data_IF_759422594940
#
_entry.id   IF_759422594940
#
_cell.length_a   1.000
_cell.length_b   1.000
_cell.length_c   1.000
_cell.angle_alpha   90.00
_cell.angle_beta   90.00
_cell.angle_gamma   90.00
#
_symmetry.space_group_name_H-M   'P 1'
#
loop_
_entity.id
_entity.type
_entity.pdbx_description
1 polymer ?
#
# COMPACT_ATOMS: atom_id res chain seq x y z
N UNK A 1 14.98 -0.78 -10.44
CA UNK A 1 15.75 -1.87 -9.81
C UNK A 1 15.16 -2.37 -8.77
N UNK A 2 15.33 -4.07 -8.32
CA UNK A 2 14.56 -4.38 -7.20
C UNK A 2 15.94 -4.72 -6.23
N UNK A 3 15.52 -4.37 -5.21
CA UNK A 3 16.68 -4.71 -4.18
C UNK A 3 16.26 -5.41 -2.83
N UNK A 4 16.92 -6.77 -2.33
CA UNK A 4 16.45 -8.01 -1.61
C UNK A 4 16.78 -7.34 -0.28
N UNK A 5 16.31 -7.06 0.99
CA UNK A 5 16.53 -7.12 2.21
C UNK A 5 15.96 -8.02 2.87
N UNK A 6 17.14 -8.60 4.17
CA UNK A 6 16.40 -9.54 4.98
C UNK A 6 16.24 -9.09 6.10
N UNK A 7 16.38 -8.01 7.02
CA UNK A 7 16.16 -7.15 8.04
C UNK A 7 15.04 -6.26 8.04
N UNK A 8 14.23 -5.84 9.17
CA UNK A 8 13.72 -6.96 10.25
C UNK A 8 12.83 -8.55 9.50
N UNK A 9 12.33 -8.58 8.22
CA UNK A 9 11.74 -9.67 7.52
C UNK A 9 12.61 -9.79 6.11
N UNK A 10 12.02 -10.43 4.96
CA UNK A 10 12.13 -10.58 4.07
C UNK A 10 11.27 -9.84 3.04
N UNK A 11 12.34 -8.83 2.64
CA UNK A 11 11.06 -7.42 1.81
C UNK A 11 12.02 -7.27 0.62
N UNK A 12 11.31 -6.59 -0.88
CA UNK A 12 11.72 -6.36 -1.55
C UNK A 12 11.73 -4.83 -1.77
N UNK A 13 12.99 -3.90 -2.24
CA UNK A 13 12.52 -2.26 -2.27
C UNK A 13 12.69 -1.99 -3.95
N UNK A 14 11.65 -1.20 -4.49
CA UNK A 14 11.78 -1.33 -6.16
C UNK A 14 12.06 0.24 -6.14
N UNK A 15 12.75 0.63 -7.37
CA UNK A 15 12.46 1.72 -8.13
C UNK A 15 12.00 1.77 -9.33
N UNK A 16 11.65 3.00 -9.48
CA UNK A 16 10.51 3.38 -10.48
C UNK A 16 9.86 2.63 -11.10
N UNK A 17 9.12 1.56 -10.37
CA UNK A 17 8.22 1.00 -10.72
C UNK A 17 6.97 1.47 -11.80
N UNK A 18 6.46 2.54 -11.45
CA UNK A 18 5.65 3.04 -12.56
C UNK A 18 6.00 3.58 -13.63
N UNK A 19 4.88 4.21 -14.65
CA UNK A 19 5.64 4.94 -15.63
C UNK A 19 5.10 6.75 -15.13
N UNK A 20 5.40 7.47 -15.82
CA UNK A 20 4.97 9.20 -15.77
C UNK A 20 3.65 9.04 -15.93
N UNK A 21 2.84 8.64 -16.70
CA UNK A 21 1.34 8.68 -17.08
C UNK A 21 0.88 7.90 -15.67
N UNK A 22 1.05 6.91 -15.62
CA UNK A 22 0.12 6.49 -14.41
C UNK A 22 0.65 7.03 -12.91
N UNK A 23 1.74 7.62 -12.61
CA UNK A 23 2.06 8.72 -11.69
C UNK A 23 0.94 9.91 -11.85
N UNK A 24 0.50 10.52 -12.75
CA UNK A 24 -0.37 11.57 -13.41
C UNK A 24 -1.54 11.42 -12.95
N UNK A 25 -1.86 9.75 -13.25
CA UNK A 25 -3.39 9.47 -13.07
C UNK A 25 -3.74 9.67 -11.49
N UNK A 26 -2.41 8.81 -10.49
CA UNK A 26 -2.49 9.09 -9.26
C UNK A 26 -2.26 10.37 -8.59
N UNK A 27 -2.14 11.48 -8.91
CA UNK A 27 -1.40 12.56 -8.63
C UNK A 27 -3.32 13.41 -8.91
N UNK A 28 -3.48 13.00 -9.75
CA UNK A 28 -4.72 13.63 -10.28
C UNK A 28 -6.36 12.97 -9.92
N UNK A 29 -6.14 11.81 -9.02
CA UNK A 29 -7.60 10.71 -8.65
C UNK A 29 -7.77 12.28 -7.18
N UNK A 30 -9.23 12.40 -7.70
CA UNK A 30 -10.26 12.60 -7.06
C UNK A 30 -10.70 11.50 -6.32
N UNK A 31 -10.06 11.58 -5.25
CA UNK A 31 -10.46 10.25 -3.54
C UNK A 31 -11.61 10.87 -3.16
N UNK A 32 -13.07 10.44 -3.19
CA UNK A 32 -13.63 11.30 -1.89
C UNK A 32 -13.74 10.99 -0.95
N UNK A 33 -13.91 11.31 0.36
CA UNK A 33 -14.28 11.39 1.68
C UNK A 33 -15.12 9.54 1.55
N UNK A 34 -14.18 8.68 2.21
CA UNK A 34 -15.21 7.19 2.45
C UNK A 34 -16.60 7.46 3.50
N UNK A 35 -16.37 8.57 4.64
CA UNK A 35 -17.87 8.22 4.64
C UNK A 35 -19.10 9.11 4.00
N UNK A 36 -18.95 9.79 2.84
CA UNK A 36 -19.79 10.07 2.05
C UNK A 36 -20.18 9.36 0.52
N UNK A 37 -19.11 8.21 0.60
CA UNK A 37 -19.57 7.44 -0.24
C UNK A 37 -20.34 5.87 0.86
N UNK A 38 -21.70 5.40 -0.03
CA UNK A 38 -22.52 4.56 0.63
C UNK A 38 -21.59 3.11 -0.07
N UNK A 39 -20.36 2.83 0.48
CA UNK A 39 -19.45 1.95 0.25
C UNK A 39 -19.46 0.68 1.07
N UNK A 40 -19.95 -0.66 0.82
CA UNK A 40 -19.61 -1.84 0.85
C UNK A 40 -18.67 -2.13 0.93
N UNK A 41 -17.43 -1.36 1.70
CA UNK A 41 -15.82 -1.92 1.78
C UNK A 41 -15.97 -3.41 2.88
N UNK A 42 -15.76 -4.26 1.64
CA UNK A 42 -15.15 -5.63 2.01
C UNK A 42 -13.69 -5.48 2.32
N UNK A 43 -13.50 -5.65 3.49
CA UNK A 43 -11.61 -5.89 4.19
C UNK A 43 -11.28 -4.21 4.57
N UNK A 44 -12.08 -3.30 4.50
CA UNK A 44 -11.35 -2.02 5.09
C UNK A 44 -12.06 -1.57 6.38
N UNK A 45 -11.89 -2.24 7.67
CA UNK A 45 -11.92 -2.22 9.04
C UNK A 45 -11.72 -0.59 9.09
N UNK A 46 -10.59 -0.09 8.14
CA UNK A 46 -10.34 1.46 8.83
C UNK A 46 -11.48 2.68 8.24
N UNK A 47 -12.45 2.44 7.60
CA UNK A 47 -13.45 3.13 7.43
C UNK A 47 -14.74 2.69 8.33
N UNK A 48 -15.29 1.75 8.42
CA UNK A 48 -16.00 1.42 9.57
C UNK A 48 -16.57 2.13 11.38
N UNK A 49 -15.53 2.51 11.41
CA UNK A 49 -15.21 2.81 12.87
C UNK A 49 -14.69 1.91 13.76
N UNK A 50 -15.05 0.78 13.25
CA UNK A 50 -14.73 -0.21 14.63
C UNK A 50 -13.10 -0.01 14.90
N UNK A 51 -12.68 -0.78 15.16
CA UNK A 51 -11.32 -1.43 16.07
C UNK A 51 -10.16 -0.61 15.05
N UNK A 52 -10.15 -1.46 13.90
CA UNK A 52 -9.15 -1.00 12.70
C UNK A 52 -9.44 0.29 12.11
N UNK A 53 -10.70 1.46 12.60
CA UNK A 53 -10.45 2.81 12.22
C UNK A 53 -8.94 3.49 13.22
N UNK A 54 -9.63 3.08 14.37
CA UNK A 54 -8.75 3.16 15.72
C UNK A 54 -7.19 3.44 15.91
N UNK A 55 -6.79 2.20 14.95
CA UNK A 55 -5.13 1.59 14.60
C UNK A 55 -4.90 2.33 13.47
N UNK A 56 -5.85 3.36 12.33
CA UNK A 56 -5.24 3.65 11.70
C UNK A 56 -5.48 5.15 12.00
N UNK A 57 -5.94 5.90 13.27
CA UNK A 57 -5.29 6.99 13.26
C UNK A 57 -7.06 7.73 12.78
N UNK A 58 -8.04 7.29 11.58
CA UNK A 58 -8.94 7.78 10.40
C UNK A 58 -9.98 8.77 11.31
N UNK A 59 -10.33 8.03 12.59
CA UNK A 59 -11.20 9.46 13.01
C UNK A 59 -10.61 10.45 13.85
N UNK A 60 -9.36 11.02 13.92
CA UNK A 60 -9.28 11.65 14.63
C UNK A 60 -9.70 13.11 14.32
N UNK A 61 -9.92 14.07 15.04
CA UNK A 61 -10.66 15.24 14.73
C UNK A 61 -12.10 15.10 13.99
N UNK A 62 -12.66 13.82 13.53
CA UNK A 62 -13.83 13.99 12.97
C UNK A 62 -13.65 14.09 11.22
N UNK A 63 -12.37 13.84 11.05
CA UNK A 63 -12.18 14.10 9.69
C UNK A 63 -11.47 12.84 9.01
N UNK A 64 -11.70 12.03 7.65
CA UNK A 64 -10.81 11.05 7.88
C UNK A 64 -9.71 11.39 6.94
N UNK A 65 -8.56 10.46 7.65
CA UNK A 65 -6.97 10.42 7.68
C UNK A 65 -6.54 9.98 6.65
N UNK A 66 -7.15 8.66 6.22
CA UNK A 66 -6.94 8.14 4.51
C UNK A 66 -8.11 7.92 3.83
N UNK A 67 -7.77 8.86 2.56
CA UNK A 67 -8.76 8.68 1.71
C UNK A 67 -7.78 7.37 0.91
N UNK A 68 -9.26 6.49 -0.16
CA UNK A 68 -8.59 5.25 -0.62
C UNK A 68 -9.61 5.37 -2.04
N UNK A 69 -9.04 4.87 -2.90
CA UNK A 69 -10.15 3.88 -3.73
C UNK A 69 -9.52 3.33 -4.71
N UNK A 70 -10.18 2.22 -5.34
CA UNK A 70 -9.74 1.19 -5.83
C UNK A 70 -9.81 1.23 -7.15
N UNK A 71 -8.96 0.55 -7.67
CA UNK A 71 -8.99 0.70 -9.45
C UNK A 71 -9.67 -0.37 -9.46
N UNK A 72 -11.02 -0.03 -10.75
CA UNK A 72 -11.95 -1.34 -10.80
C UNK A 72 -12.09 -1.19 -12.43
N UNK A 73 -12.89 -2.02 -12.61
CA UNK A 73 -13.46 -2.16 -14.31
C UNK A 73 -14.58 -0.91 -14.43
N UNK A 74 -15.28 -0.93 -13.23
CA UNK A 74 -15.97 0.69 -13.47
C UNK A 74 -15.35 1.35 -13.25
N UNK A 75 -14.32 2.36 -13.04
CA UNK A 75 -13.61 3.75 -13.01
C UNK A 75 -12.24 3.15 -14.10
N UNK A 76 -12.13 2.48 -14.73
CA UNK A 76 -10.57 1.99 -15.92
C UNK A 76 -10.58 3.14 -16.71
N UNK A 77 -11.49 4.16 -17.13
CA UNK A 77 -11.70 5.39 -17.84
C UNK A 77 -11.00 6.33 -17.24
N UNK A 78 -10.80 6.63 -15.55
CA UNK A 78 -10.23 6.95 -15.10
C UNK A 78 -8.86 6.93 -14.67
N UNK A 79 -8.95 5.77 -15.01
CA UNK A 79 -6.92 5.41 -14.53
C UNK A 79 -6.93 4.24 -15.76
N UNK A 80 -6.87 4.45 -16.88
CA UNK A 80 -6.24 3.58 -17.91
C UNK A 80 -4.65 3.28 -17.94
N UNK A 81 -4.47 3.70 -17.96
CA UNK A 81 -2.62 3.55 -17.57
C UNK A 81 -2.33 2.40 -16.02
N UNK A 82 -2.49 2.70 -14.66
CA UNK A 82 -3.26 1.62 -13.75
C UNK A 82 -3.94 0.19 -14.01
N UNK A 83 -4.84 0.55 -14.85
CA UNK A 83 -5.62 -1.06 -15.39
C UNK A 83 -4.55 -1.25 -16.36
N UNK A 84 -3.32 -0.67 -16.91
CA UNK A 84 -3.20 -1.62 -17.84
C UNK A 84 -1.83 -2.24 -16.81
N UNK A 85 -1.36 -1.49 -16.21
CA UNK A 85 -0.21 -2.08 -14.70
C UNK A 85 -0.89 -3.02 -13.86
N UNK A 86 -1.90 -3.28 -13.95
CA UNK A 86 -3.09 -4.22 -13.25
C UNK A 86 -2.81 -5.71 -14.22
N UNK A 87 -3.18 -5.34 -15.67
CA UNK A 87 -2.84 -6.53 -16.56
C UNK A 87 -1.78 -6.78 -17.10
N UNK A 88 -1.15 -6.56 -16.81
CA UNK A 88 0.90 -6.60 -16.68
C UNK A 88 1.10 -7.48 -15.42
N UNK A 89 0.93 -6.92 -14.15
CA UNK A 89 1.02 -7.78 -12.82
C UNK A 89 0.36 -9.08 -13.39
N UNK A 90 -0.88 -9.37 -13.88
CA UNK A 90 -1.84 -10.55 -14.49
C UNK A 90 -0.96 -11.30 -15.28
N UNK A 91 0.31 -10.59 -16.36
CA UNK A 91 0.20 -11.72 -17.10
C UNK A 91 1.17 -13.19 -16.63
N UNK A 92 1.42 -14.05 -17.41
CA UNK A 92 2.22 -15.21 -17.08
C UNK A 92 3.31 -14.89 -16.68
N UNK A 93 4.32 -14.17 -17.50
CA UNK A 93 5.45 -13.42 -17.40
C UNK A 93 5.64 -12.77 -15.84
N UNK A 94 5.14 -11.59 -15.48
CA UNK A 94 4.96 -11.30 -14.61
C UNK A 94 4.58 -11.93 -13.25
N UNK A 95 3.99 -12.37 -12.87
CA UNK A 95 3.54 -12.78 -11.60
C UNK A 95 4.06 -14.43 -11.43
N UNK A 96 4.62 -14.89 -12.70
CA UNK A 96 5.60 -15.93 -12.09
C UNK A 96 7.04 -15.35 -11.66
N UNK A 97 7.42 -14.63 -12.17
CA UNK A 97 8.35 -13.89 -11.63
C UNK A 97 8.14 -12.88 -10.51
N UNK A 98 7.64 -12.49 -9.93
CA UNK A 98 7.36 -11.99 -8.80
C UNK A 98 6.98 -13.46 -7.81
N UNK A 99 5.95 -14.26 -7.92
CA UNK A 99 6.06 -15.08 -7.23
C UNK A 99 6.99 -16.39 -6.83
N UNK A 100 8.25 -16.46 -7.86
CA UNK A 100 9.62 -16.27 -7.65
C UNK A 100 10.53 -15.99 -6.90
N UNK A 101 10.06 -14.37 -6.51
CA UNK A 101 11.25 -13.69 -5.61
C UNK A 101 10.50 -13.88 -4.44
N UNK A 102 9.11 -14.26 -4.22
CA UNK A 102 8.43 -13.98 -2.90
C UNK A 102 8.18 -15.80 -2.47
N UNK A 103 8.82 -16.53 -3.22
CA UNK A 103 8.46 -17.99 -2.56
C UNK A 103 7.04 -18.95 -2.67
N UNK A 104 6.05 -17.81 -3.36
CA UNK A 104 4.84 -18.11 -3.83
C UNK A 104 4.01 -18.36 -4.66
N UNK A 105 3.03 -19.24 -5.28
CA UNK A 105 2.76 -19.51 -6.26
C UNK A 105 1.01 -18.48 -6.73
N UNK A 106 1.22 -17.58 -7.67
CA UNK A 106 0.58 -16.76 -7.92
C UNK A 106 -0.49 -16.44 -8.86
N UNK A 107 -0.62 -18.05 -9.34
CA UNK A 107 -1.52 -18.40 -10.50
C UNK A 107 -2.87 -18.47 -10.69
N UNK A 108 -3.30 -18.37 -9.43
CA UNK A 108 -4.70 -18.31 -9.27
C UNK A 108 -5.14 -17.42 -8.21
N UNK A 109 -4.39 -16.21 -7.97
CA UNK A 109 -4.42 -15.05 -7.51
C UNK A 109 -4.86 -13.75 -8.24
N UNK A 110 -5.33 -12.69 -7.33
CA UNK A 110 -6.32 -11.44 -7.96
C UNK A 110 -5.57 -10.74 -7.92
N UNK A 111 -5.40 -9.32 -8.12
CA UNK A 111 -4.79 -8.08 -8.13
C UNK A 111 -5.69 -7.06 -7.56
N UNK A 112 -5.28 -6.54 -6.17
CA UNK A 112 -6.03 -5.38 -5.74
C UNK A 112 -5.43 -4.24 -5.96
N UNK A 113 -5.38 -3.68 -6.53
CA UNK A 113 -4.64 -2.14 -6.77
C UNK A 113 -5.74 -0.81 -6.11
N UNK A 114 -5.18 0.07 -5.19
CA UNK A 114 -5.62 0.93 -4.31
C UNK A 114 -5.00 2.27 -4.89
N UNK A 115 -5.37 3.40 -5.37
CA UNK A 115 -4.64 4.79 -4.98
C UNK A 115 -5.51 5.12 -3.61
N UNK A 116 -4.20 5.99 -2.55
CA UNK A 116 -4.42 5.94 -1.50
C UNK A 116 -4.03 7.67 -0.92
N UNK A 117 -4.68 8.57 -0.31
CA UNK A 117 -4.33 9.29 0.41
C UNK A 117 -4.59 9.50 1.88
N UNK A 118 -3.04 9.55 2.27
CA UNK A 118 -3.11 9.74 3.55
C UNK A 118 -2.72 11.50 4.30
N UNK A 119 -3.49 11.85 4.87
CA UNK A 119 -3.62 13.21 5.14
C UNK A 119 -2.54 13.58 6.74
N UNK A 120 -2.17 14.71 6.59
CA UNK A 120 -2.02 15.13 8.08
C UNK A 120 -2.40 14.32 9.64
N UNK A 121 -1.15 13.43 10.13
CA UNK A 121 -1.63 12.89 11.54
C UNK A 121 -2.21 11.47 11.22
N UNK A 122 -2.12 10.86 9.92
CA UNK A 122 -2.19 9.45 9.94
C UNK A 122 -1.86 8.67 10.89
N UNK A 123 -1.72 7.83 11.89
CA UNK A 123 -0.94 6.90 11.71
C UNK A 123 -1.46 5.43 11.24
N UNK A 124 -0.78 4.49 11.45
CA UNK A 124 -1.38 2.73 11.53
C UNK A 124 -0.68 1.97 12.69
N UNK A 125 -1.18 1.80 13.59
CA UNK A 125 -0.55 0.55 14.94
C UNK A 125 0.44 -0.74 13.98
N UNK A 126 1.48 -1.30 14.13
CA UNK A 126 2.11 -2.36 14.35
C UNK A 126 1.33 -3.50 13.79
N UNK A 127 1.14 -3.85 12.45
CA UNK A 127 0.42 -5.03 12.47
C UNK A 127 1.05 -6.25 11.32
N UNK A 128 0.62 -7.41 11.21
CA UNK A 128 0.78 -8.18 10.10
C UNK A 128 -0.44 -8.30 9.15
N UNK A 129 -0.26 -8.40 8.10
CA UNK A 129 -1.40 -8.38 7.19
C UNK A 129 -2.44 -10.33 7.21
N UNK A 130 -3.49 -10.16 6.84
CA UNK A 130 -4.28 -11.37 6.95
C UNK A 130 -3.27 -12.47 5.80
N UNK A 131 -3.72 -13.58 6.57
CA UNK A 131 -2.80 -14.90 5.80
C UNK A 131 -3.45 -14.99 4.01
N UNK A 132 -4.64 -14.22 3.70
CA UNK A 132 -5.24 -14.38 2.21
C UNK A 132 -4.41 -13.49 1.58
N UNK A 133 -3.80 -12.42 1.82
CA UNK A 133 -2.88 -12.00 1.11
C UNK A 133 -1.16 -12.60 0.90
N UNK A 134 -1.47 -13.03 -0.11
CA UNK A 134 -0.01 -13.49 -0.85
C UNK A 134 1.47 -12.74 -0.69
N UNK A 135 1.02 -10.96 -0.37
CA UNK A 135 1.74 -10.32 -0.96
C UNK A 135 1.23 -8.68 -1.05
N UNK A 136 1.68 -8.22 0.20
CA UNK A 136 1.67 -6.84 0.13
C UNK A 136 2.69 -5.64 -0.43
N UNK A 137 2.51 -5.05 -1.18
CA UNK A 137 3.41 -3.92 -1.77
C UNK A 137 2.29 -2.48 -1.87
N UNK A 138 3.44 -1.21 -1.25
CA UNK A 138 3.03 -0.19 -1.51
C UNK A 138 4.07 0.86 -2.41
N UNK A 139 3.88 1.35 -3.41
CA UNK A 139 4.14 2.74 -4.43
C UNK A 139 4.33 3.57 -3.78
N UNK A 140 5.25 4.45 -2.96
CA UNK A 140 5.00 5.82 -2.68
C UNK A 140 4.68 7.02 -3.83
N UNK A 141 4.17 8.55 -4.11
CA UNK A 141 4.11 9.51 -4.72
C UNK A 141 4.48 10.70 -3.84
N UNK A 142 5.69 11.00 -3.55
CA UNK A 142 6.16 12.10 -3.14
C UNK A 142 6.86 12.40 -4.12
N UNK A 143 5.40 13.66 -4.60
CA UNK A 143 5.55 15.13 -5.35
C UNK A 143 6.11 16.62 -5.02
N UNK A 144 5.83 16.14 -3.45
CA UNK A 144 5.69 17.68 -2.98
C UNK A 144 7.52 17.82 -1.97
N UNK A 145 8.43 16.82 -2.39
CA UNK A 145 9.42 16.44 -1.45
C UNK A 145 9.66 16.82 -0.08
N UNK A 146 8.40 15.88 0.70
CA UNK A 146 8.12 15.42 1.84
C UNK A 146 8.90 14.39 2.30
N UNK A 147 9.22 14.83 4.06
CA UNK A 147 10.01 13.88 4.45
C UNK A 147 10.04 12.21 4.23
N UNK A 148 11.05 11.85 4.04
CA UNK A 148 11.49 10.35 3.76
C UNK A 148 10.57 9.61 4.64
N UNK A 149 10.87 10.50 6.15
CA UNK A 149 10.51 9.65 7.23
C UNK A 149 8.59 9.19 6.89
N UNK A 150 8.11 9.88 6.58
CA UNK A 150 6.31 9.67 6.11
C UNK A 150 6.34 8.07 5.61
N UNK A 151 7.17 7.49 5.61
CA UNK A 151 7.68 6.09 4.79
C UNK A 151 6.70 4.76 5.60
N UNK A 152 6.44 3.53 5.22
CA UNK A 152 6.20 2.63 6.06
C UNK A 152 7.40 2.35 7.15
N UNK A 153 6.84 1.96 8.81
CA UNK A 153 8.13 1.87 9.55
C UNK A 153 7.71 0.11 9.27
N UNK A 154 8.76 -0.34 9.57
CA UNK A 154 9.33 -1.96 9.52
C UNK A 154 9.53 -2.38 11.19
N UNK A 155 9.31 -3.30 11.95
CA UNK A 155 9.41 -3.76 13.10
C UNK A 155 9.61 -4.96 12.98
N UNK A 156 10.52 -5.66 14.37
CA UNK A 156 11.09 -7.29 14.58
C UNK A 156 10.36 -8.22 15.02
N UNK A 157 9.87 -9.04 15.52
CA UNK A 157 9.19 -9.83 16.46
C UNK A 157 9.08 -9.44 17.75
N UNK A 158 9.71 -8.24 18.11
CA UNK A 158 9.55 -7.63 19.60
C UNK A 158 8.87 -6.29 19.39
N UNK A 159 8.33 -6.26 18.57
CA UNK A 159 7.76 -4.62 17.71
C UNK A 159 8.79 -3.48 17.92
N UNK A 160 10.04 -3.67 18.35
CA UNK A 160 10.85 -2.68 17.80
C UNK A 160 11.44 -2.11 16.47
N UNK A 161 11.11 -0.97 16.04
CA UNK A 161 11.01 -0.44 14.84
C UNK A 161 12.56 -0.39 14.54
N UNK A 162 12.99 -1.18 13.37
CA UNK A 162 14.07 -1.47 12.52
C UNK A 162 14.49 -0.54 11.76
N UNK A 163 13.51 -0.12 11.01
CA UNK A 163 13.48 0.67 9.57
C UNK A 163 12.77 1.24 9.36
N UNK A 164 12.45 2.47 8.72
CA UNK A 164 11.48 3.17 7.81
C UNK A 164 12.09 2.73 6.40
N UNK A 165 10.94 2.29 5.07
CA UNK A 165 11.29 2.47 3.93
C UNK A 165 10.76 3.53 3.67
N UNK A 166 11.69 4.79 3.13
CA UNK A 166 11.43 5.83 3.15
C UNK A 166 10.56 6.19 1.58
N UNK A 167 9.92 7.35 2.14
CA UNK A 167 8.82 8.08 1.49
C UNK A 167 9.68 9.06 -0.29
N UNK A 168 9.70 8.01 -0.82
CA UNK A 168 10.42 8.60 -2.14
C UNK A 168 9.08 8.62 -3.18
N UNK A 169 9.25 9.98 -4.37
CA UNK A 169 8.92 9.18 -5.51
C UNK A 169 9.14 8.38 -6.59
N UNK A 170 7.97 7.76 -6.55
CA UNK A 170 8.21 6.15 -7.42
C UNK A 170 9.31 5.57 -7.08
N UNK A 171 8.97 4.93 -5.62
CA UNK A 171 9.74 4.18 -5.02
C UNK A 171 9.02 3.17 -4.13
N UNK A 172 9.07 2.00 -3.86
CA UNK A 172 8.39 1.65 -3.12
C UNK A 172 8.59 0.02 -2.43
N UNK A 173 8.18 -0.73 -2.00
CA UNK A 173 8.32 -2.29 -1.56
C UNK A 173 7.22 -3.09 -2.00
N UNK A 174 7.44 -4.53 -1.57
CA UNK A 174 6.65 -5.67 -1.72
C UNK A 174 7.17 -6.66 -0.68
N UNK A 175 6.31 -7.46 0.03
CA UNK A 175 7.08 -8.47 0.29
C UNK A 175 5.67 -9.81 1.19
N UNK A 176 6.34 -10.85 0.82
CA UNK A 176 4.86 -12.06 1.44
C UNK A 176 4.52 -11.81 2.86
N UNK A 177 2.97 -11.77 3.24
CA UNK A 177 2.79 -11.50 4.41
C UNK A 177 2.83 -13.10 5.33
N UNK A 178 3.25 -12.85 6.05
CA UNK A 178 3.07 -13.68 7.45
C UNK A 178 3.32 -12.91 9.23
N UNK A 179 3.24 -13.99 9.97
CA UNK A 179 3.21 -13.60 10.99
C UNK A 179 4.57 -12.92 11.95
N UNK A 180 5.61 -12.79 11.05
CA UNK A 180 6.41 -11.35 11.43
C UNK A 180 6.74 -10.54 10.57
N UNK A 181 5.93 -10.23 9.81
CA UNK A 181 5.90 -9.10 9.03
C UNK A 181 5.20 -8.24 9.66
N UNK A 182 5.94 -7.51 10.34
CA UNK A 182 5.42 -6.27 11.28
C UNK A 182 5.29 -5.22 10.51
N UNK A 183 4.45 -4.03 10.30
CA UNK A 183 4.58 -2.97 9.82
C UNK A 183 3.58 -2.08 10.15
N UNK A 184 3.79 -0.64 9.46
CA UNK A 184 2.99 0.27 10.08
C UNK A 184 3.54 1.36 9.99
N UNK A 185 3.25 2.31 11.01
CA UNK A 185 3.39 3.74 10.64
C UNK A 185 3.28 4.90 12.23
N UNK A 186 4.34 4.99 12.55
CA UNK A 186 4.37 5.72 13.82
C UNK A 186 3.52 7.18 13.51
N UNK A 187 2.82 7.86 14.60
CA UNK A 187 2.71 9.21 14.29
C UNK A 187 3.53 10.24 14.34
N UNK A 188 3.73 10.76 13.20
CA UNK A 188 4.79 11.75 12.72
C UNK A 188 4.61 12.94 13.73
N UNK A 189 5.09 14.43 14.19
CA UNK A 189 4.59 15.34 14.16
C UNK A 189 4.98 15.74 13.55
#
# INVERSE_FOLDING_TARGET
RIKLYKDPFKHFEINQPLTQNAIDEISNAEIADPRKQNLNYDGTRALDGGEGTFRAGIKDGGKAKKLRCYVTKENSNQFPNLTKFIEELKSPKVYKKIGSLIGKDLSNSYVRLEVICDREGFWLKPHCDIEEKLMSSIVFINLHNESENLGTDFYDAKLNKIKTVPYKHNYGYFFTSGPNTWHGMEKKE
#
